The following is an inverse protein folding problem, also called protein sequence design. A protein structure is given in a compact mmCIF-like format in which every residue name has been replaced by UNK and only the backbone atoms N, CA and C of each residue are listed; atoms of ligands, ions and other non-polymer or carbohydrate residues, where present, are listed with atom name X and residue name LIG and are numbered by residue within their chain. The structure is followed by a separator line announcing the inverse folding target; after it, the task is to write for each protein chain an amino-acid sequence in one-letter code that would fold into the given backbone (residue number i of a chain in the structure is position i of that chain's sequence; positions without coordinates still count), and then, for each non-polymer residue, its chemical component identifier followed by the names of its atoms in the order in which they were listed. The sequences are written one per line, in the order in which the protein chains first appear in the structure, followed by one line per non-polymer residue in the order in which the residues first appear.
data_IF_713063613206
#
_entry.id   IF_713063613206
#
_cell.length_a   1.000
_cell.length_b   1.000
_cell.length_c   1.000
_cell.angle_alpha   90.00
_cell.angle_beta   90.00
_cell.angle_gamma   90.00
#
_symmetry.space_group_name_H-M   'P 1'
#
loop_
_entity.id
_entity.type
_entity.pdbx_description
1 polymer ?
#
# COMPACT_ATOMS: atom_id res chain seq x y z
N UNK A 1 28.66 14.50 10.09
CA UNK A 1 29.06 16.24 9.99
C UNK A 1 30.52 16.58 10.45
N UNK A 2 31.16 17.51 10.67
CA UNK A 2 32.89 17.95 11.05
C UNK A 2 32.84 17.85 12.33
N UNK A 3 33.32 16.75 12.70
CA UNK A 3 33.72 16.41 13.85
C UNK A 3 35.77 17.44 13.80
N UNK A 4 35.62 18.21 14.55
CA UNK A 4 37.42 18.85 14.74
C UNK A 4 37.80 18.47 16.04
N UNK A 5 39.02 17.84 16.24
CA UNK A 5 40.06 18.01 16.97
C UNK A 5 39.50 19.75 18.00
N UNK A 6 39.36 19.09 19.30
CA UNK A 6 39.05 20.36 20.59
C UNK A 6 37.09 20.14 20.33
N UNK A 7 36.60 19.40 20.23
CA UNK A 7 35.02 19.55 20.10
C UNK A 7 34.95 18.51 21.24
N UNK A 8 33.62 19.64 22.05
CA UNK A 8 33.06 18.34 23.13
C UNK A 8 32.05 17.27 22.42
N UNK A 9 32.01 16.36 22.79
CA UNK A 9 31.35 15.80 22.78
C UNK A 9 30.37 14.52 23.70
N UNK A 10 29.45 14.21 23.79
CA UNK A 10 28.52 13.47 24.25
C UNK A 10 28.17 12.20 23.63
N UNK A 11 28.58 10.67 24.68
CA UNK A 11 28.23 9.64 24.05
C UNK A 11 26.71 9.34 24.08
N UNK A 12 26.68 9.17 23.40
CA UNK A 12 25.25 8.83 22.69
C UNK A 12 24.77 7.90 23.40
N UNK A 13 24.62 6.86 24.03
CA UNK A 13 24.51 5.53 24.52
C UNK A 13 25.02 5.81 26.24
N UNK A 14 26.21 6.01 26.46
CA UNK A 14 26.70 6.04 27.78
C UNK A 14 26.21 7.54 28.70
N UNK A 15 26.07 8.62 27.97
CA UNK A 15 26.10 9.77 28.11
C UNK A 15 27.18 10.42 28.73
N UNK A 16 28.16 9.87 28.94
CA UNK A 16 29.40 10.48 29.26
C UNK A 16 29.96 11.68 28.32
N UNK A 17 30.32 12.86 28.67
CA UNK A 17 31.18 14.13 28.19
C UNK A 17 32.94 13.90 27.98
N UNK A 18 33.25 14.25 26.69
CA UNK A 18 34.51 14.25 26.57
C UNK A 18 34.94 15.23 25.14
N UNK A 19 36.05 15.28 25.15
CA UNK A 19 36.59 16.30 24.51
C UNK A 19 37.58 15.46 23.17
N UNK A 20 37.57 15.98 21.94
CA UNK A 20 38.06 14.87 20.61
C UNK A 20 39.53 15.29 20.70
N UNK A 21 40.52 14.74 21.10
CA UNK A 21 41.91 14.98 21.27
C UNK A 21 42.66 14.35 20.02
N UNK A 22 42.44 13.88 19.08
CA UNK A 22 42.95 12.65 17.78
C UNK A 22 41.35 12.52 16.99
N UNK A 23 42.04 12.71 15.96
CA UNK A 23 41.29 12.50 14.32
C UNK A 23 41.67 10.74 13.87
N UNK A 24 41.45 9.62 14.05
CA UNK A 24 41.74 8.42 13.70
C UNK A 24 41.81 7.87 12.34
N UNK A 25 42.21 6.71 11.64
CA UNK A 25 41.76 6.33 10.72
C UNK A 25 40.46 5.60 10.78
N UNK A 26 39.93 5.78 9.21
CA UNK A 26 38.18 4.65 9.46
C UNK A 26 37.25 5.73 10.11
N UNK A 27 37.09 7.07 10.19
CA UNK A 27 35.90 7.50 11.03
C UNK A 27 36.13 7.18 12.43
N UNK A 28 36.85 6.70 13.51
CA UNK A 28 37.09 7.00 14.55
C UNK A 28 37.77 8.12 15.10
N UNK A 29 37.23 8.24 16.16
CA UNK A 29 38.16 9.67 16.86
C UNK A 29 38.36 9.28 18.45
N UNK A 30 39.78 10.05 18.99
CA UNK A 30 39.79 9.57 20.11
C UNK A 30 39.36 10.77 21.39
N UNK A 31 38.75 10.51 22.42
CA UNK A 31 37.37 11.10 22.82
C UNK A 31 38.37 11.33 24.37
N UNK A 32 38.53 11.94 24.85
CA UNK A 32 39.18 12.39 26.08
C UNK A 32 38.09 12.35 27.11
N UNK A 33 37.46 11.90 28.30
CA UNK A 33 36.52 11.61 29.23
C UNK A 33 37.09 12.83 30.17
N UNK A 34 35.73 13.73 30.07
CA UNK A 34 35.62 15.23 31.28
C UNK A 34 35.97 14.33 32.82
N UNK A 35 35.33 13.17 32.67
CA UNK A 35 35.43 12.31 34.26
C UNK A 35 36.36 11.94 34.70
N UNK A 36 37.62 11.79 33.73
CA UNK A 36 39.14 10.95 34.02
C UNK A 36 39.70 11.49 32.56
N UNK A 37 40.90 12.75 33.09
CA UNK A 37 41.53 13.83 32.06
C UNK A 37 42.99 12.35 31.52
N UNK A 38 42.93 11.06 32.14
CA UNK A 38 44.10 10.07 32.06
C UNK A 38 43.33 8.98 31.00
N UNK A 39 42.16 9.00 31.35
CA UNK A 39 41.43 8.25 30.18
C UNK A 39 40.74 8.34 28.56
N UNK A 40 41.29 8.37 27.23
CA UNK A 40 41.08 8.57 26.20
C UNK A 40 40.51 7.36 25.52
N UNK A 41 39.37 7.21 24.67
CA UNK A 41 38.63 6.32 24.24
C UNK A 41 38.44 6.31 22.64
N UNK A 42 38.72 5.50 21.93
CA UNK A 42 38.55 5.25 20.63
C UNK A 42 36.95 5.32 20.48
N UNK A 43 36.47 6.22 19.61
CA UNK A 43 35.00 5.95 19.32
C UNK A 43 34.63 6.45 17.94
N UNK A 44 33.47 5.92 17.82
CA UNK A 44 32.87 5.76 16.05
C UNK A 44 32.40 7.30 16.19
N UNK A 45 32.50 7.74 15.12
CA UNK A 45 31.73 9.18 15.06
C UNK A 45 29.89 9.12 14.92
N UNK A 46 29.26 7.61 14.98
CA UNK A 46 27.74 7.70 15.24
C UNK A 46 27.69 7.55 16.39
N UNK A 47 28.43 7.25 16.94
CA UNK A 47 28.79 7.33 18.73
C UNK A 47 28.33 8.41 19.63
N UNK A 48 28.77 9.66 18.75
CA UNK A 48 29.22 10.71 19.86
C UNK A 48 28.00 11.84 18.69
N UNK A 49 27.71 12.54 20.00
CA UNK A 49 26.87 13.71 19.87
C UNK A 49 27.34 14.92 19.80
N UNK A 50 27.76 15.65 19.82
CA UNK A 50 27.87 17.30 19.88
C UNK A 50 26.75 17.72 21.03
N UNK A 51 28.12 18.06 22.31
CA UNK A 51 27.24 18.92 23.25
C UNK A 51 26.96 20.22 22.80
N UNK A 52 25.86 20.41 23.21
CA UNK A 52 25.42 22.46 22.31
C UNK A 52 25.52 22.87 23.72
N UNK A 53 25.33 22.29 24.74
CA UNK A 53 25.64 22.86 26.34
C UNK A 53 26.67 23.58 26.39
N UNK A 54 28.12 23.10 25.49
CA UNK A 54 28.93 23.39 25.99
C UNK A 54 29.47 24.64 25.21
N UNK A 55 29.96 25.96 25.78
CA UNK A 55 30.69 27.28 25.38
C UNK A 55 31.48 26.75 24.33
N UNK A 56 31.88 27.53 23.27
CA UNK A 56 32.59 27.14 21.98
C UNK A 56 34.15 28.12 22.78
N UNK A 57 34.95 27.70 23.13
CA UNK A 57 36.27 28.00 22.93
C UNK A 57 36.71 28.56 21.49
N UNK A 58 36.43 29.11 21.03
CA UNK A 58 36.64 29.95 19.74
C UNK A 58 35.98 31.05 19.39
N UNK A 59 36.78 32.55 19.63
CA UNK A 59 36.05 33.68 19.39
C UNK A 59 36.18 33.23 17.76
N UNK A 60 35.13 33.89 17.30
CA UNK A 60 35.98 34.49 15.48
C UNK A 60 34.81 34.57 14.24
N UNK A 61 34.08 33.57 14.33
CA UNK A 61 33.36 33.14 13.57
C UNK A 61 31.89 33.56 13.26
N UNK A 62 30.87 34.94 12.63
CA UNK A 62 30.22 34.50 12.79
C UNK A 62 29.12 33.49 12.12
N UNK A 63 28.34 32.38 12.94
CA UNK A 63 28.10 31.78 12.12
C UNK A 63 26.65 31.93 11.36
N UNK A 64 26.65 31.90 10.26
CA UNK A 64 25.73 32.20 9.24
C UNK A 64 24.79 31.04 9.31
N UNK A 65 23.29 31.53 9.63
CA UNK A 65 22.63 29.78 9.87
C UNK A 65 22.63 29.51 8.62
N UNK A 66 23.11 28.10 8.75
CA UNK A 66 22.63 27.39 7.96
C UNK A 66 21.64 26.99 7.26
N UNK A 67 21.36 27.32 5.71
CA UNK A 67 20.00 27.24 5.65
C UNK A 67 20.00 25.69 5.46
N UNK A 68 18.37 25.55 6.06
CA UNK A 68 17.99 24.33 6.45
C UNK A 68 18.00 23.37 5.08
N UNK A 69 18.67 22.32 5.05
CA UNK A 69 18.61 21.41 3.82
C UNK A 69 16.98 20.90 4.16
N UNK A 70 16.47 21.71 2.75
CA UNK A 70 15.24 21.03 2.44
C UNK A 70 15.24 19.89 2.80
N UNK A 71 13.76 19.39 3.65
CA UNK A 71 13.69 18.16 3.18
C UNK A 71 13.57 17.41 2.06
N UNK A 72 14.43 16.35 1.89
CA UNK A 72 14.39 15.59 0.54
C UNK A 72 12.85 15.38 -0.23
N UNK A 73 12.80 16.57 -1.69
CA UNK A 73 11.54 16.48 -1.65
C UNK A 73 11.46 15.29 -2.39
N UNK A 74 9.98 14.89 -2.25
CA UNK A 74 9.56 13.50 -2.56
C UNK A 74 10.05 13.37 -4.08
N UNK A 75 10.52 12.00 -4.72
CA UNK A 75 11.24 11.98 -6.47
C UNK A 75 10.13 12.14 -6.86
N UNK A 76 10.22 13.25 -8.10
CA UNK A 76 9.44 13.85 -9.04
C UNK A 76 8.68 12.73 -9.31
N UNK A 77 6.98 12.54 -9.37
CA UNK A 77 6.32 12.14 -9.46
C UNK A 77 5.69 12.38 -11.06
N UNK A 78 6.19 11.21 -11.93
CA UNK A 78 6.48 10.83 -13.47
C UNK A 78 4.59 12.16 -13.61
N UNK A 79 5.47 12.82 -14.39
CA UNK A 79 4.06 13.90 -15.09
C UNK A 79 4.01 12.89 -16.35
N UNK A 80 2.59 12.70 -16.04
CA UNK A 80 1.63 12.01 -17.19
C UNK A 80 1.44 13.47 -18.20
N UNK A 81 2.00 13.33 -19.63
CA UNK A 81 1.59 14.37 -20.42
C UNK A 81 0.32 13.49 -20.90
N UNK A 82 -0.98 13.97 -20.60
CA UNK A 82 -2.51 13.45 -21.07
C UNK A 82 -2.64 14.56 -21.66
N UNK A 83 -1.54 14.29 -23.18
CA UNK A 83 -2.21 15.00 -24.35
C UNK A 83 -2.75 13.80 -25.30
N UNK A 84 -3.60 13.46 -24.55
CA UNK A 84 -4.84 12.32 -25.01
C UNK A 84 -5.76 12.83 -25.60
N UNK A 85 -6.44 13.25 -26.52
CA UNK A 85 -8.09 13.69 -26.89
C UNK A 85 -8.45 12.35 -26.51
N UNK A 86 -9.40 11.35 -25.48
CA UNK A 86 -9.68 10.89 -24.92
C UNK A 86 -10.77 10.65 -26.25
N UNK A 87 -10.76 10.08 -27.36
CA UNK A 87 -12.02 10.04 -28.43
C UNK A 87 -13.12 9.08 -28.15
N UNK A 88 -12.50 8.07 -26.64
CA UNK A 88 -14.19 7.19 -26.42
C UNK A 88 -13.82 7.13 -25.06
N UNK A 89 -14.20 7.70 -23.89
CA UNK A 89 -13.94 7.17 -22.62
C UNK A 89 -14.51 5.95 -22.58
N UNK A 90 -13.46 4.92 -21.67
CA UNK A 90 -13.75 3.57 -20.86
C UNK A 90 -14.02 3.60 -19.60
N UNK A 91 -13.94 4.48 -19.09
CA UNK A 91 -14.39 4.78 -17.67
C UNK A 91 -13.43 4.44 -16.64
N UNK A 92 -13.78 3.64 -15.60
CA UNK A 92 -12.11 4.15 -14.48
C UNK A 92 -11.75 2.22 -15.03
N UNK A 93 -10.20 2.37 -14.96
CA UNK A 93 -9.76 1.36 -15.12
C UNK A 93 -8.63 1.12 -14.49
N UNK A 94 -8.07 -0.29 -14.10
CA UNK A 94 -6.80 -0.97 -13.39
C UNK A 94 -5.63 -1.13 -14.53
N UNK A 95 -4.93 -0.87 -14.24
CA UNK A 95 -3.75 -1.01 -15.02
C UNK A 95 -2.37 -1.79 -14.28
N UNK A 96 -1.99 -2.79 -14.32
CA UNK A 96 -0.42 -2.97 -14.28
C UNK A 96 0.97 -3.31 -14.99
N UNK A 97 1.60 -2.40 -15.11
CA UNK A 97 2.62 -2.11 -15.75
C UNK A 97 3.94 -2.75 -15.15
N UNK A 98 4.16 -4.11 -16.12
CA UNK A 98 5.38 -5.00 -15.30
C UNK A 98 6.82 -3.92 -15.51
N UNK A 99 7.72 -4.04 -14.06
CA UNK A 99 8.88 -3.36 -13.99
C UNK A 99 10.00 -4.81 -14.23
N UNK A 100 10.47 -5.08 -15.32
CA UNK A 100 11.59 -5.49 -15.60
C UNK A 100 12.73 -5.12 -14.28
N UNK A 101 13.17 -6.58 -14.08
CA UNK A 101 14.34 -6.18 -13.09
C UNK A 101 16.06 -6.56 -13.74
N UNK A 102 17.03 -6.14 -13.08
CA UNK A 102 18.50 -6.43 -14.24
C UNK A 102 18.92 -7.08 -15.50
N UNK A 103 17.90 -8.15 -14.78
CA UNK A 103 17.74 -9.60 -15.86
C UNK A 103 17.14 -9.64 -16.89
N UNK A 104 15.67 -8.61 -16.91
CA UNK A 104 14.86 -8.57 -17.65
C UNK A 104 13.78 -9.40 -17.49
N UNK A 105 13.79 -10.12 -16.31
CA UNK A 105 12.82 -10.66 -15.37
C UNK A 105 11.73 -9.83 -14.98
N UNK A 106 10.48 -9.89 -15.13
CA UNK A 106 9.59 -8.81 -14.19
C UNK A 106 9.06 -9.53 -12.91
N UNK A 107 9.26 -9.25 -11.87
CA UNK A 107 9.46 -9.50 -10.49
C UNK A 107 7.97 -8.94 -9.57
N UNK A 108 7.78 -7.98 -10.18
CA UNK A 108 7.17 -6.89 -9.75
C UNK A 108 6.06 -5.83 -10.50
N UNK A 109 5.11 -5.61 -10.40
CA UNK A 109 4.39 -5.22 -11.15
C UNK A 109 3.70 -3.52 -10.40
N UNK A 110 3.93 -2.44 -10.91
CA UNK A 110 3.06 -0.89 -10.48
C UNK A 110 1.47 -1.05 -10.87
N UNK A 111 0.73 -0.95 -10.09
CA UNK A 111 -0.59 -0.56 -10.10
C UNK A 111 -0.76 0.94 -10.20
N UNK A 112 -1.65 0.65 -11.54
CA UNK A 112 -2.18 2.21 -11.75
C UNK A 112 -3.80 2.06 -11.39
N UNK A 113 -4.44 3.28 -10.95
CA UNK A 113 -5.90 3.53 -11.43
C UNK A 113 -5.92 4.29 -12.49
N UNK A 114 -6.31 4.40 -13.24
CA UNK A 114 -7.25 5.08 -14.67
C UNK A 114 -8.41 5.99 -14.70
N UNK A 115 -8.70 7.49 -14.88
CA UNK A 115 -10.13 7.56 -14.39
C UNK A 115 -9.78 8.47 -16.06
N UNK A 116 -10.29 7.88 -16.81
CA UNK A 116 -10.70 7.81 -18.40
C UNK A 116 -12.12 8.97 -18.66
N UNK A 117 -12.67 9.08 -17.51
CA UNK A 117 -13.42 10.42 -17.99
C UNK A 117 -13.19 11.51 -17.63
N UNK A 118 -14.32 12.90 -17.76
CA UNK A 118 -14.25 14.04 -17.24
C UNK A 118 -14.73 13.99 -15.78
N UNK A 119 -14.94 12.93 -14.96
CA UNK A 119 -15.36 12.79 -13.69
C UNK A 119 -14.18 13.18 -12.37
N UNK A 120 -14.55 13.70 -11.90
CA UNK A 120 -13.81 13.22 -10.76
C UNK A 120 -14.22 12.24 -9.59
N UNK A 121 -13.14 12.00 -8.81
CA UNK A 121 -13.92 10.55 -7.72
C UNK A 121 -13.39 10.57 -6.61
N UNK A 122 -13.61 10.56 -5.43
CA UNK A 122 -13.31 10.13 -4.27
C UNK A 122 -12.79 8.55 -4.15
N UNK A 123 -11.70 7.84 -3.76
CA UNK A 123 -12.13 6.30 -4.25
C UNK A 123 -11.48 5.74 -2.75
N UNK A 124 -11.93 4.14 -2.59
CA UNK A 124 -11.50 3.11 -1.49
C UNK A 124 -11.10 2.28 -2.74
N UNK A 125 -9.93 2.03 -2.85
CA UNK A 125 -8.97 0.52 -3.30
C UNK A 125 -8.58 -0.25 -2.31
N UNK A 126 -8.81 -1.29 -2.34
CA UNK A 126 -7.89 -2.80 -1.79
C UNK A 126 -7.50 -3.54 -2.58
N UNK A 127 -6.41 -4.13 -3.00
CA UNK A 127 -5.98 -4.78 -3.51
C UNK A 127 -5.61 -5.56 -2.53
N UNK A 128 -6.23 -7.12 -2.66
CA UNK A 128 -5.98 -8.35 -1.58
C UNK A 128 -5.51 -9.40 -2.01
N UNK A 129 -5.26 -10.99 -1.31
CA UNK A 129 -4.91 -11.97 -1.81
C UNK A 129 -5.79 -12.60 -0.49
N UNK A 130 -6.22 -14.40 -0.66
CA UNK A 130 -6.54 -14.69 0.87
C UNK A 130 -5.40 -14.84 1.78
N UNK A 131 -4.61 -14.62 1.61
CA UNK A 131 -3.06 -14.25 3.01
C UNK A 131 -3.12 -12.97 3.27
N UNK A 132 -2.91 -12.09 2.65
CA UNK A 132 -2.80 -10.63 2.85
C UNK A 132 -3.07 -9.60 2.08
N UNK A 133 -3.63 -8.28 2.82
CA UNK A 133 -3.83 -6.91 1.56
C UNK A 133 -2.55 -6.76 0.98
N UNK A 134 -2.71 -6.43 -0.15
CA UNK A 134 -1.09 -6.52 -1.18
C UNK A 134 -1.64 -4.91 -1.17
N UNK A 135 -2.59 -4.14 -1.40
CA UNK A 135 -2.24 -2.45 -1.41
C UNK A 135 -4.01 -2.10 -0.63
N UNK A 136 -3.97 -0.40 0.25
CA UNK A 136 -4.66 0.00 0.84
C UNK A 136 -4.58 1.31 0.34
N UNK A 137 -5.66 1.78 -0.35
CA UNK A 137 -5.29 3.50 -0.86
C UNK A 137 -6.77 4.09 -0.80
N UNK A 138 -7.14 5.13 0.04
CA UNK A 138 -8.17 5.95 0.43
C UNK A 138 -7.25 7.63 -0.50
N UNK A 139 -8.34 7.96 -1.78
CA UNK A 139 -7.27 8.96 -2.24
C UNK A 139 -8.45 9.49 -3.20
N UNK A 140 -7.97 11.00 -3.51
CA UNK A 140 -9.16 11.64 -4.86
C UNK A 140 -8.31 11.03 -5.82
N UNK A 141 -9.13 10.50 -6.96
CA UNK A 141 -8.65 10.22 -8.25
C UNK A 141 -9.21 11.73 -9.43
N UNK A 142 -8.47 12.62 -9.89
CA UNK A 142 -8.90 13.62 -11.12
C UNK A 142 -9.46 12.95 -12.37
N UNK A 143 -10.38 14.11 -12.93
CA UNK A 143 -11.09 13.90 -14.50
C UNK A 143 -9.37 13.84 -15.33
N UNK A 144 -9.54 12.46 -16.06
CA UNK A 144 -8.41 12.31 -17.30
C UNK A 144 -7.19 12.11 -16.57
N UNK A 145 -6.98 11.40 -15.17
CA UNK A 145 -5.66 11.57 -14.58
C UNK A 145 -5.66 9.77 -14.21
N UNK A 146 -4.29 9.47 -14.24
CA UNK A 146 -3.75 8.28 -13.31
C UNK A 146 -3.10 8.17 -11.94
N UNK A 147 -3.54 7.80 -11.43
CA UNK A 147 -3.19 7.54 -9.95
C UNK A 147 -1.96 6.01 -9.67
N UNK A 148 -0.95 6.40 -9.27
CA UNK A 148 0.07 5.00 -8.94
C UNK A 148 -0.78 5.12 -7.50
N UNK A 149 -1.32 3.39 -7.41
CA UNK A 149 -1.42 3.19 -6.02
C UNK A 149 -0.64 1.82 -5.09
N UNK A 150 0.83 1.49 -5.98
CA UNK A 150 1.96 1.33 -5.25
C UNK A 150 2.08 -0.46 -6.32
N UNK A 151 2.93 -0.98 -5.74
CA UNK A 151 3.61 -1.96 -6.02
C UNK A 151 3.08 -3.65 -5.53
N UNK A 152 2.57 -4.31 -6.81
CA UNK A 152 2.25 -5.94 -6.48
C UNK A 152 3.63 -6.71 -7.07
N UNK A 153 3.63 -8.05 -5.94
CA UNK A 153 4.37 -8.48 -6.37
C UNK A 153 4.13 -9.95 -7.49
N UNK A 154 4.98 -10.57 -8.95
CA UNK A 154 4.32 -11.27 -9.06
C UNK A 154 3.70 -12.46 -8.35
N UNK A 155 4.15 -13.12 -7.26
CA UNK A 155 3.73 -13.76 -6.52
C UNK A 155 2.26 -13.84 -6.00
N UNK A 156 1.89 -12.48 -5.82
CA UNK A 156 0.48 -12.15 -5.27
C UNK A 156 -0.63 -12.83 -6.30
N UNK A 157 -0.32 -12.97 -7.60
CA UNK A 157 -0.99 -13.17 -8.45
C UNK A 157 -1.58 -14.83 -8.65
N UNK A 158 -1.04 -15.69 -7.95
CA UNK A 158 -1.22 -16.96 -7.69
C UNK A 158 -2.37 -17.23 -6.79
N UNK A 159 -2.50 -15.90 -5.59
CA UNK A 159 -3.22 -16.41 -3.81
C UNK A 159 -4.54 -15.79 -4.31
N UNK A 160 -5.39 -16.24 -5.29
CA UNK A 160 -6.46 -15.25 -5.58
C UNK A 160 -7.06 -14.24 -5.41
N UNK A 161 -5.91 -13.49 -5.93
CA UNK A 161 -6.06 -12.03 -6.19
C UNK A 161 -7.14 -11.35 -6.75
N UNK A 162 -7.91 -10.20 -5.87
CA UNK A 162 -8.96 -9.31 -5.71
C UNK A 162 -8.57 -7.71 -5.74
N UNK A 163 -9.53 -7.44 -6.33
CA UNK A 163 -9.40 -5.89 -6.08
C UNK A 163 -10.88 -5.31 -5.74
N UNK A 164 -11.23 -4.50 -4.76
CA UNK A 164 -12.24 -3.96 -4.33
C UNK A 164 -12.35 -2.52 -4.86
N UNK A 165 -13.25 -1.75 -5.18
CA UNK A 165 -13.40 -0.53 -5.46
C UNK A 165 -14.72 -0.40 -5.25
N UNK A 166 -14.43 1.03 -3.90
CA UNK A 166 -15.34 1.77 -3.52
C UNK A 166 -15.03 3.33 -4.75
N UNK A 167 -16.43 3.76 -5.05
CA UNK A 167 -15.79 5.21 -5.48
C UNK A 167 -17.08 6.48 -5.57
N UNK A 168 -17.15 7.50 -5.22
CA UNK A 168 -17.70 8.48 -5.08
C UNK A 168 -18.00 9.14 -6.49
N UNK A 169 -18.49 9.93 -6.53
CA UNK A 169 -18.22 11.13 -8.05
C UNK A 169 -18.45 12.04 -7.27
N UNK A 170 -17.32 13.40 -7.31
CA UNK A 170 -17.49 14.43 -6.99
C UNK A 170 -18.08 15.13 -7.92
N UNK A 171 -19.56 15.81 -7.16
CA UNK A 171 -20.40 16.65 -7.96
C UNK A 171 -20.60 18.38 -6.81
N UNK A 172 -20.93 18.96 -7.83
CA UNK A 172 -21.15 20.49 -7.44
C UNK A 172 -22.35 20.76 -6.11
N UNK A 173 -22.97 19.45 -6.41
CA UNK A 173 -24.17 19.26 -5.10
C UNK A 173 -23.47 18.10 -3.89
N UNK A 174 -22.58 17.86 -4.07
CA UNK A 174 -21.80 17.25 -3.31
C UNK A 174 -21.57 15.77 -3.81
N UNK A 175 -20.47 14.60 -2.84
CA UNK A 175 -20.48 13.59 -3.27
C UNK A 175 -22.26 12.75 -3.63
N UNK A 176 -21.97 11.87 -4.84
CA UNK A 176 -22.75 11.22 -4.88
C UNK A 176 -22.50 10.04 -4.01
N UNK A 177 -24.05 8.81 -4.51
CA UNK A 177 -23.70 7.75 -3.71
C UNK A 177 -22.60 6.37 -4.52
N UNK A 178 -22.16 5.70 -3.49
CA UNK A 178 -21.15 5.00 -3.73
C UNK A 178 -21.73 4.21 -4.16
N UNK A 179 -20.39 3.43 -5.42
CA UNK A 179 -20.71 2.63 -6.40
C UNK A 179 -19.43 1.66 -6.02
N UNK A 180 -20.02 0.07 -5.65
CA UNK A 180 -18.39 -0.39 -5.21
C UNK A 180 -18.67 -2.07 -6.24
N UNK A 181 -17.41 -2.33 -6.93
CA UNK A 181 -16.96 -3.57 -7.44
C UNK A 181 -15.95 -4.32 -6.93
N UNK A 182 -16.09 -5.59 -7.31
CA UNK A 182 -15.08 -5.92 -6.69
C UNK A 182 -14.42 -7.30 -8.60
N UNK A 183 -13.29 -7.30 -8.45
CA UNK A 183 -12.52 -7.50 -9.29
C UNK A 183 -11.88 -8.80 -9.27
N UNK A 184 -12.19 -10.04 -9.69
CA UNK A 184 -11.51 -11.62 -9.22
C UNK A 184 -10.12 -11.47 -10.36
N UNK A 185 -8.64 -10.98 -10.40
CA UNK A 185 -7.87 -11.66 -11.35
C UNK A 185 -6.82 -12.59 -11.15
N UNK A 186 -7.94 -13.39 -12.24
CA UNK A 186 -7.04 -14.52 -12.44
C UNK A 186 -5.57 -14.69 -13.60
N UNK A 187 -4.58 -14.88 -12.97
CA UNK A 187 -3.48 -15.26 -13.72
C UNK A 187 -3.47 -15.51 -15.12
N UNK A 188 -4.19 -16.44 -16.06
CA UNK A 188 -4.72 -16.83 -16.84
C UNK A 188 -5.20 -15.45 -17.91
N UNK A 189 -6.23 -14.75 -17.18
CA UNK A 189 -6.30 -13.73 -17.67
C UNK A 189 -5.74 -11.91 -17.48
N UNK A 190 -5.31 -12.43 -16.68
CA UNK A 190 -4.05 -11.15 -16.10
C UNK A 190 -2.80 -11.01 -17.82
N UNK A 191 -2.68 -12.10 -17.48
CA UNK A 191 -0.95 -12.44 -18.78
C UNK A 191 -1.61 -12.13 -20.28
N UNK A 192 -2.74 -12.84 -20.55
CA UNK A 192 -3.40 -12.58 -21.78
C UNK A 192 -4.07 -11.13 -21.78
N UNK A 193 -4.20 -10.28 -20.67
CA UNK A 193 -4.68 -8.91 -21.23
C UNK A 193 -3.62 -7.72 -21.28
N UNK A 194 -2.88 -8.00 -21.82
CA UNK A 194 -1.85 -6.72 -22.00
C UNK A 194 -2.20 -6.15 -23.16
N UNK A 195 -2.25 -4.57 -22.66
CA UNK A 195 -2.41 -3.46 -23.78
C UNK A 195 -2.00 -2.45 -24.07
N UNK A 196 -1.82 -1.52 -25.12
CA UNK A 196 -1.48 -0.40 -24.51
C UNK A 196 -2.55 0.65 -23.97
N UNK A 197 -1.88 1.07 -22.86
CA UNK A 197 -2.80 2.10 -21.77
C UNK A 197 -2.18 3.73 -21.95
N UNK A 198 -3.38 4.86 -22.90
CA UNK A 198 -3.09 5.75 -23.25
C UNK A 198 -2.85 6.50 -22.64
N UNK A 199 -2.76 6.78 -21.70
CA UNK A 199 -2.98 7.62 -19.99
C UNK A 199 -1.69 7.23 -20.03
N UNK A 200 -1.06 6.44 -19.72
CA UNK A 200 0.40 6.14 -19.56
C UNK A 200 1.72 5.78 -20.71
N UNK A 201 0.85 6.11 -21.48
CA UNK A 201 1.75 5.88 -22.69
C UNK A 201 2.58 4.39 -22.76
N UNK A 202 2.09 3.40 -22.35
CA UNK A 202 3.07 2.35 -22.07
C UNK A 202 2.27 0.97 -22.10
N UNK A 203 2.82 -0.25 -21.97
CA UNK A 203 2.29 -1.63 -21.95
C UNK A 203 1.87 -2.34 -20.92
N UNK A 204 0.45 -2.48 -20.46
CA UNK A 204 0.47 -2.75 -19.54
C UNK A 204 -0.71 -4.04 -19.30
N UNK A 205 -1.13 -4.65 -18.23
CA UNK A 205 -2.20 -5.60 -18.00
C UNK A 205 -3.26 -4.93 -17.75
N UNK A 206 -4.19 -4.68 -18.18
CA UNK A 206 -5.22 -3.38 -18.20
C UNK A 206 -6.61 -4.17 -18.19
N UNK A 207 -7.48 -3.78 -16.76
CA UNK A 207 -8.96 -4.17 -16.54
C UNK A 207 -9.54 -3.15 -16.63
N UNK A 208 -10.96 -3.35 -16.73
CA UNK A 208 -12.30 -2.28 -17.12
C UNK A 208 -12.52 -2.54 -15.88
N UNK A 209 -12.77 -1.50 -14.79
CA UNK A 209 -13.33 -1.27 -13.42
C UNK A 209 -14.79 -0.96 -13.65
N UNK A 210 -15.16 0.56 -14.26
CA UNK A 210 -16.50 0.82 -14.49
C UNK A 210 -16.42 1.09 -15.85
N UNK A 211 -17.52 1.01 -16.56
CA UNK A 211 -18.08 1.66 -18.00
C UNK A 211 -19.18 2.64 -17.83
N UNK A 212 -20.34 2.36 -17.02
CA UNK A 212 -20.59 3.02 -16.40
C UNK A 212 -21.14 3.87 -15.12
N UNK A 213 -21.44 4.97 -14.36
CA UNK A 213 -21.50 5.22 -12.76
C UNK A 213 -23.13 5.28 -12.72
N UNK A 214 -24.03 4.91 -13.38
CA UNK A 214 -25.59 5.14 -12.95
C UNK A 214 -25.62 3.67 -12.01
N UNK A 215 -26.50 3.77 -11.30
CA UNK A 215 -26.60 2.52 -10.38
C UNK A 215 -27.68 1.86 -11.39
N UNK A 216 -27.13 0.58 -11.55
CA UNK A 216 -28.03 -0.47 -12.13
C UNK A 216 -29.08 -1.03 -11.07
N UNK A 217 -30.21 -0.72 -11.21
CA UNK A 217 -31.58 -1.11 -10.27
C UNK A 217 -31.12 -2.84 -10.55
N UNK A 218 -30.77 -3.26 -9.38
CA UNK A 218 -31.22 -4.97 -9.68
C UNK A 218 -32.63 -4.99 -9.66
N UNK A 219 -32.69 -5.57 -10.96
CA UNK A 219 -33.72 -6.00 -11.17
C UNK A 219 -34.38 -7.20 -10.29
N UNK A 220 -35.07 -6.85 -9.13
CA UNK A 220 -35.22 -7.90 -8.01
C UNK A 220 -36.50 -9.00 -8.50
N UNK A 221 -36.26 -9.19 -10.12
CA UNK A 221 -37.05 -10.47 -10.12
C UNK A 221 -36.77 -11.38 -9.58
N UNK A 222 -36.86 -12.07 -8.65
CA UNK A 222 -37.29 -13.52 -8.08
C UNK A 222 -37.30 -14.44 -9.39
N UNK A 223 -35.89 -14.96 -9.25
CA UNK A 223 -35.67 -16.03 -10.48
C UNK A 223 -36.38 -17.22 -10.27
N UNK A 224 -37.38 -17.67 -11.25
CA UNK A 224 -38.54 -18.57 -10.94
C UNK A 224 -37.66 -20.01 -10.62
N UNK A 225 -36.29 -19.87 -10.91
CA UNK A 225 -35.30 -20.94 -10.17
C UNK A 225 -35.19 -21.19 -8.77
N UNK A 226 -35.25 -19.90 -8.48
CA UNK A 226 -35.06 -19.60 -6.74
C UNK A 226 -36.17 -20.18 -5.61
N UNK A 227 -37.49 -19.56 -6.47
CA UNK A 227 -39.00 -19.98 -6.32
C UNK A 227 -39.38 -21.49 -6.18
N UNK A 228 -38.51 -21.94 -7.10
CA UNK A 228 -39.29 -23.77 -6.95
C UNK A 228 -38.24 -24.15 -6.48
N UNK A 229 -36.65 -24.13 -6.24
CA UNK A 229 -36.15 -24.62 -4.94
C UNK A 229 -36.34 -24.41 -4.11
N UNK A 230 -37.40 -23.14 -3.30
CA UNK A 230 -37.41 -23.33 -1.97
C UNK A 230 -39.11 -24.09 -2.09
N UNK A 231 -39.74 -24.56 -3.00
CA UNK A 231 -40.78 -25.06 -2.93
C UNK A 231 -40.52 -26.62 -2.81
N UNK A 232 -39.57 -27.01 -3.46
CA UNK A 232 -39.43 -28.17 -3.81
C UNK A 232 -38.77 -28.80 -2.46
N UNK A 233 -38.55 -27.86 -1.43
CA UNK A 233 -38.10 -28.00 -0.06
C UNK A 233 -38.61 -28.08 1.01
N UNK A 234 -40.39 -28.01 0.85
CA UNK A 234 -41.41 -28.54 1.79
C UNK A 234 -41.55 -29.89 1.58
N UNK A 235 -41.16 -30.42 3.32
CA UNK A 235 -40.55 -31.72 3.77
C UNK A 235 -41.73 -32.91 3.96
N UNK A 236 -41.51 -33.82 3.15
CA UNK A 236 -42.82 -34.65 3.18
C UNK A 236 -42.97 -34.91 4.65
N UNK A 237 -44.31 -34.86 4.55
CA UNK A 237 -44.76 -35.21 5.74
C UNK A 237 -44.84 -36.31 6.74
N UNK A 238 -44.71 -36.08 7.57
CA UNK A 238 -44.13 -37.03 9.23
C UNK A 238 -45.22 -38.22 9.07
N UNK A 239 -44.41 -39.49 9.01
CA UNK A 239 -45.22 -40.63 8.87
C UNK A 239 -44.64 -41.48 10.85
N UNK A 240 -45.50 -41.81 11.14
CA UNK A 240 -45.62 -42.08 13.20
C UNK A 240 -44.18 -42.61 12.99
N UNK A 241 -43.88 -42.39 14.29
CA UNK A 241 -43.09 -42.75 15.30
C UNK A 241 -42.91 -44.97 14.83
N UNK A 242 -40.84 -45.14 14.47
CA UNK A 242 -40.72 -45.99 14.75
C UNK A 242 -39.98 -45.49 16.30
N UNK A 243 -40.53 -46.10 17.61
CA UNK A 243 -39.49 -46.27 18.71
C UNK A 243 -38.38 -47.05 18.82
N UNK A 244 -36.93 -46.41 18.24
CA UNK A 244 -35.55 -46.94 18.30
C UNK A 244 -35.58 -47.55 19.93
N UNK A 245 -35.21 -49.06 20.38
CA UNK A 245 -34.73 -49.60 21.78
C UNK A 245 -33.64 -49.24 21.61
N UNK A 246 -33.14 -49.08 22.92
CA UNK A 246 -31.36 -48.54 23.35
C UNK A 246 -31.09 -50.06 23.16
N UNK A 247 -30.10 -50.60 22.51
CA UNK A 247 -29.08 -51.46 22.80
C UNK A 247 -28.48 -52.23 23.75
N UNK A 248 -28.69 -51.97 25.04
CA UNK A 248 -28.33 -52.15 26.18
C UNK A 248 -29.26 -52.01 27.19
N UNK A 249 -30.52 -51.40 26.81
CA UNK A 249 -31.54 -51.46 27.65
C UNK A 249 -33.11 -52.93 27.75
N UNK A 250 -32.44 -53.80 28.20
CA UNK A 250 -33.04 -55.14 28.14
C UNK A 250 -34.13 -55.15 28.51
N UNK A 251 -34.77 -54.35 29.34
CA UNK A 251 -35.67 -54.25 30.16
C UNK A 251 -37.14 -53.60 28.85
N UNK A 252 -36.88 -52.35 28.52
CA UNK A 252 -38.05 -51.95 27.36
C UNK A 252 -38.16 -52.67 26.52
N UNK A 253 -37.87 -54.12 26.52
CA UNK A 253 -38.49 -55.09 25.23
C UNK A 253 -39.66 -56.24 25.92
N UNK A 254 -39.63 -56.15 27.35
CA UNK A 254 -40.28 -56.83 27.95
C UNK A 254 -42.05 -56.01 28.39
N UNK A 255 -42.07 -55.04 27.93
CA UNK A 255 -43.59 -54.62 28.90
C UNK A 255 -44.48 -54.41 27.56
#
# INVERSE_FOLDING_TARGET
MLYAIGTKVRFRYTGESGVITALLDEGMMQVRLDSDPDLEIPAFEEDLVRNEDAEPISAGAKFIPAKRENAPEPPPRRKLNAQYHILKPKGLQLAFEPMPGRDGTVTRYKTWLINDTAQEFLLEFDLYTDARDVLIVDDKIPATAALELGDMLYDDLNNSLEASVNVQRITTEGPSEPVQKTLKIRPKQFFNNVQTVPILNLLAHHFLLFDSFEHKKEESGEDLKNYTKQKARSPKSASPASTRFGAFNVEEFAS
#
